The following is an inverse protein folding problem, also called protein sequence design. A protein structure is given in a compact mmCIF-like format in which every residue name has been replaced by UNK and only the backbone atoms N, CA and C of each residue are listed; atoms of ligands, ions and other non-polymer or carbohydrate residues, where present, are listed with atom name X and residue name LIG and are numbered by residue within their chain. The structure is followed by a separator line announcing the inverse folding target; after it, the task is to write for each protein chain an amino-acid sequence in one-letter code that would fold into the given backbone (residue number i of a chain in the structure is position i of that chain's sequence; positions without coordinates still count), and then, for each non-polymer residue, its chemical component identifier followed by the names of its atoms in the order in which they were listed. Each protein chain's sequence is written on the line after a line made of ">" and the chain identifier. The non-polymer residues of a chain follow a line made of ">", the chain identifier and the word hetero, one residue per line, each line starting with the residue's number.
data_IF_806681219186
#
_entry.id   IF_806681219186
#
_cell.length_a   1.000
_cell.length_b   1.000
_cell.length_c   1.000
_cell.angle_alpha   90.00
_cell.angle_beta   90.00
_cell.angle_gamma   90.00
#
_symmetry.space_group_name_H-M   'P 1'
#
loop_
_entity.id
_entity.type
_entity.pdbx_description
1 polymer ?
#
# COMPACT_ATOMS: atom_id res chain seq x y z
N UNK A 1 -5.02 15.59 -20.11
CA UNK A 1 -5.45 14.39 -19.68
C UNK A 1 -6.86 13.96 -20.19
N UNK A 2 -7.43 13.07 -21.39
CA UNK A 2 -8.72 12.73 -21.47
C UNK A 2 -8.53 11.26 -20.71
N UNK A 3 -10.18 11.28 -20.38
CA UNK A 3 -10.18 9.88 -19.71
C UNK A 3 -10.04 8.81 -20.78
N UNK A 4 -9.79 8.69 -22.30
CA UNK A 4 -9.64 8.12 -22.96
C UNK A 4 -8.05 7.95 -23.00
N UNK A 5 -7.46 8.59 -22.58
CA UNK A 5 -5.93 9.11 -22.87
C UNK A 5 -5.51 8.08 -21.82
N UNK A 6 -6.02 8.17 -20.25
CA UNK A 6 -6.53 8.01 -18.95
C UNK A 6 -6.04 6.09 -19.14
N UNK A 7 -7.00 5.94 -20.20
CA UNK A 7 -7.07 3.95 -19.93
C UNK A 7 -6.24 3.61 -21.07
N UNK A 8 -6.17 3.88 -21.80
CA UNK A 8 -4.86 3.62 -22.64
C UNK A 8 -3.68 3.60 -21.90
N UNK A 9 -3.39 4.73 -21.59
CA UNK A 9 -1.64 4.29 -20.66
C UNK A 9 -2.27 2.89 -19.61
N UNK A 10 -3.15 3.00 -19.14
CA UNK A 10 -3.23 1.83 -17.89
C UNK A 10 -3.26 0.89 -18.62
N UNK A 11 -3.89 0.43 -19.45
CA UNK A 11 -4.05 -0.82 -20.78
C UNK A 11 -2.47 -0.95 -21.02
N UNK A 12 -1.97 0.02 -21.35
CA UNK A 12 -0.65 -0.35 -22.30
C UNK A 12 0.67 -0.86 -20.65
N UNK A 13 0.62 -0.26 -19.61
CA UNK A 13 1.06 -0.51 -18.17
C UNK A 13 0.59 -1.76 -17.80
N UNK A 14 -0.52 -2.20 -18.11
CA UNK A 14 -0.64 -3.63 -17.62
C UNK A 14 0.14 -4.62 -18.71
N UNK A 15 -0.44 -4.65 -19.89
CA UNK A 15 0.24 -5.53 -20.75
C UNK A 15 1.56 -5.37 -20.93
N UNK A 16 2.16 -4.41 -20.46
CA UNK A 16 3.96 -4.48 -20.71
C UNK A 16 4.20 -5.04 -19.00
N UNK A 17 3.42 -5.41 -17.99
CA UNK A 17 4.22 -5.82 -17.29
C UNK A 17 3.82 -7.13 -16.97
N UNK A 18 5.27 -7.99 -16.42
CA UNK A 18 5.45 -9.42 -16.38
C UNK A 18 5.26 -9.62 -14.59
N UNK A 19 5.15 -8.70 -13.40
CA UNK A 19 5.30 -8.45 -12.83
C UNK A 19 3.69 -9.05 -11.68
N UNK A 20 3.69 -10.31 -11.59
CA UNK A 20 2.61 -10.75 -10.88
C UNK A 20 2.34 -10.14 -9.60
N UNK A 21 3.47 -9.74 -9.01
CA UNK A 21 2.70 -8.94 -7.70
C UNK A 21 2.64 -7.44 -8.10
N UNK A 22 2.84 -6.90 -8.98
CA UNK A 22 2.33 -5.58 -9.33
C UNK A 22 1.05 -5.99 -10.34
N UNK A 23 0.78 -6.56 -10.77
CA UNK A 23 -0.69 -7.12 -11.86
C UNK A 23 -1.66 -7.14 -10.19
N UNK A 24 -1.10 -8.81 -9.63
CA UNK A 24 -1.95 -8.70 -8.23
C UNK A 24 -2.45 -7.40 -7.53
N UNK A 25 -1.76 -6.27 -7.14
CA UNK A 25 -2.38 -5.10 -6.54
C UNK A 25 -3.19 -4.74 -7.53
N UNK A 26 -2.76 -4.57 -8.49
CA UNK A 26 -3.63 -3.37 -9.61
C UNK A 26 -5.02 -4.44 -9.71
N UNK A 27 -5.46 -5.54 -9.75
CA UNK A 27 -6.06 -6.00 -9.52
C UNK A 27 -7.31 -5.91 -8.25
N UNK A 28 -6.68 -5.83 -6.75
CA UNK A 28 -7.17 -5.90 -5.83
C UNK A 28 -7.37 -4.55 -5.54
N UNK A 29 -6.76 -3.79 -6.09
CA UNK A 29 -7.43 -2.09 -6.09
C UNK A 29 -8.68 -2.19 -6.71
N UNK A 30 -8.93 -2.33 -7.95
CA UNK A 30 -10.04 -2.08 -8.83
C UNK A 30 -10.92 -3.16 -8.50
N UNK A 31 -10.95 -4.05 -8.06
CA UNK A 31 -11.38 -5.46 -6.62
C UNK A 31 -12.09 -4.55 -5.88
N UNK A 32 -11.68 -3.67 -5.11
CA UNK A 32 -12.49 -2.83 -3.93
C UNK A 32 -12.62 -1.80 -4.66
N UNK A 33 -12.54 -1.15 -5.33
CA UNK A 33 -13.30 -0.06 -6.11
C UNK A 33 -14.81 -0.54 -6.71
N UNK A 34 -14.94 -1.86 -6.96
CA UNK A 34 -15.94 -2.55 -7.75
C UNK A 34 -17.40 -2.81 -6.77
N UNK A 35 -16.70 -3.59 -5.25
CA UNK A 35 -17.35 -3.96 -4.36
C UNK A 35 -17.46 -2.50 -3.30
N UNK A 36 -18.38 -1.76 -3.62
CA UNK A 36 -18.57 -0.85 -2.57
C UNK A 36 -19.07 -1.20 -0.88
N UNK A 37 -19.16 -2.96 -0.79
CA UNK A 37 -19.05 -3.68 0.09
C UNK A 37 -17.82 -4.55 0.49
N UNK A 38 -16.96 -4.79 -0.14
CA UNK A 38 -16.23 -5.46 0.11
C UNK A 38 -14.96 -4.72 0.91
N UNK A 39 -15.30 -4.78 2.47
CA UNK A 39 -13.74 -4.54 3.64
C UNK A 39 -12.36 -4.55 2.83
N UNK A 40 -11.86 -3.96 2.41
CA UNK A 40 -10.21 -4.04 2.31
C UNK A 40 -9.71 -4.98 3.13
N UNK A 41 -9.86 -5.16 4.72
CA UNK A 41 -9.98 -6.06 5.45
C UNK A 41 -9.90 -7.55 5.02
N UNK A 42 -10.59 -7.97 4.10
CA UNK A 42 -11.24 -9.05 3.59
C UNK A 42 -10.32 -8.99 2.16
N UNK A 43 -9.52 -8.76 1.58
CA UNK A 43 -8.59 -8.44 0.76
C UNK A 43 -6.95 -8.70 0.86
N UNK A 44 -6.72 -8.79 2.12
CA UNK A 44 -5.52 -8.54 2.95
C UNK A 44 -5.11 -10.42 3.30
N UNK A 45 -3.68 -10.88 3.06
CA UNK A 45 -3.74 -12.26 3.60
C UNK A 45 -4.02 -12.23 5.40
N UNK A 46 -3.66 -13.76 5.70
CA UNK A 46 -3.99 -13.69 6.76
C UNK A 46 -2.46 -13.15 8.10
N UNK A 47 -1.15 -13.46 7.11
CA UNK A 47 -0.08 -12.86 7.32
C UNK A 47 -0.12 -11.19 7.65
N UNK A 48 -0.34 -10.26 6.62
CA UNK A 48 -0.94 -9.21 6.84
C UNK A 48 -1.40 -8.39 7.93
N UNK A 49 -2.69 -9.37 8.17
CA UNK A 49 -3.88 -8.92 9.08
C UNK A 49 -3.17 -8.93 10.69
N UNK A 50 -2.47 -10.42 10.57
CA UNK A 50 -1.80 -10.27 12.07
C UNK A 50 -0.60 -9.48 12.28
N UNK A 51 0.46 -8.82 11.37
CA UNK A 51 0.95 -7.83 11.51
C UNK A 51 0.48 -5.95 11.75
N UNK A 52 -0.44 -6.21 11.09
CA UNK A 52 -1.27 -4.93 11.56
C UNK A 52 -2.32 -5.29 12.90
N UNK A 53 -2.56 -5.87 13.26
CA UNK A 53 -3.20 -6.68 14.51
C UNK A 53 -1.95 -6.04 15.44
N UNK A 54 -0.76 -6.78 15.59
CA UNK A 54 0.30 -6.85 16.30
C UNK A 54 1.08 -5.00 16.30
N UNK A 55 0.88 -4.22 15.23
CA UNK A 55 1.17 -2.91 15.37
C UNK A 55 0.42 -2.27 16.22
N UNK A 56 -1.03 -2.58 16.17
CA UNK A 56 -2.16 -1.90 16.95
C UNK A 56 -2.06 -2.44 18.63
N UNK A 57 -2.09 -3.76 18.62
CA UNK A 57 -1.20 -3.96 20.18
C UNK A 57 -0.24 -3.40 20.89
N UNK A 58 0.93 -3.01 19.92
CA UNK A 58 2.09 -2.14 20.27
C UNK A 58 1.75 -0.90 20.72
N UNK A 59 1.25 -0.14 19.89
CA UNK A 59 0.27 1.04 20.16
C UNK A 59 -0.01 1.12 21.28
N UNK A 60 -1.29 0.45 21.63
CA UNK A 60 -1.88 0.56 23.03
C UNK A 60 -1.15 0.25 24.02
N UNK A 61 -0.37 -0.67 23.91
CA UNK A 61 0.79 -0.77 24.95
C UNK A 61 2.04 0.28 25.01
N UNK A 62 1.40 1.52 24.45
CA UNK A 62 2.84 2.62 24.37
C UNK A 62 4.11 2.14 23.41
N UNK A 63 4.22 1.32 22.89
CA UNK A 63 5.32 1.04 22.56
C UNK A 63 5.56 1.73 21.08
N UNK A 64 4.92 2.38 20.53
CA UNK A 64 5.11 3.64 20.03
C UNK A 64 6.36 4.21 19.67
N UNK A 65 6.61 4.80 18.57
CA UNK A 65 7.75 5.37 18.21
C UNK A 65 7.04 6.87 17.90
N UNK A 66 7.19 8.15 19.03
CA UNK A 66 7.15 9.67 18.75
C UNK A 66 7.55 9.97 17.31
N UNK A 67 6.69 11.16 16.48
CA UNK A 67 6.28 11.63 15.64
C UNK A 67 7.98 12.15 15.34
N UNK A 68 8.58 13.09 16.29
CA UNK A 68 9.83 13.48 16.05
C UNK A 68 10.92 12.95 16.25
N UNK A 69 10.97 11.39 16.57
CA UNK A 69 12.15 10.21 16.83
C UNK A 69 12.44 9.85 15.08
N UNK A 70 10.72 9.49 14.72
CA UNK A 70 10.70 9.13 13.10
C UNK A 70 10.92 10.13 12.10
N UNK A 71 10.95 10.95 12.31
CA UNK A 71 11.07 12.62 11.43
C UNK A 71 12.55 12.62 11.35
N UNK A 72 13.23 12.72 12.52
CA UNK A 72 14.51 12.50 12.83
C UNK A 72 15.29 11.36 11.81
N UNK A 73 15.03 10.28 11.92
CA UNK A 73 15.32 8.92 11.73
C UNK A 73 15.56 9.09 9.89
N UNK A 74 13.92 9.48 9.52
CA UNK A 74 13.96 9.87 8.09
C UNK A 74 14.77 11.44 7.42
N UNK A 75 14.85 12.00 8.30
CA UNK A 75 16.08 13.35 7.41
C UNK A 75 16.96 12.61 7.21
N UNK A 76 17.77 11.82 8.62
CA UNK A 76 19.10 10.73 8.37
C UNK A 76 19.14 10.30 7.37
N UNK A 77 18.08 9.66 6.70
CA UNK A 77 18.10 8.00 5.75
C UNK A 77 18.08 9.42 4.24
N UNK A 78 17.61 10.34 4.69
CA UNK A 78 17.40 11.20 3.06
C UNK A 78 18.85 11.67 3.08
N UNK A 79 19.99 12.16 4.22
CA UNK A 79 20.73 12.98 3.83
C UNK A 79 22.23 11.81 3.49
N UNK A 80 21.52 10.94 3.95
CA UNK A 80 22.95 9.51 3.58
C UNK A 80 22.92 9.11 1.97
N UNK A 81 21.96 9.35 1.55
CA UNK A 81 21.68 8.78 0.10
C UNK A 81 21.98 10.27 -0.96
N UNK A 82 22.19 10.94 -0.39
CA UNK A 82 22.78 12.33 -0.88
C UNK A 82 24.57 12.15 -1.04
#
# INVERSE_FOLDING_TARGET
>A
MTTAEIKGILQKWITETDDLNILTKVQAYFSMLKTKDADWWDTIDEYQKKEIETGLRQLNEGKGIPYEQVKEKAQRLIKKGK
#
